data_IF_603197481778
#
_entry.id   IF_603197481778
#
_cell.length_a   1.000
_cell.length_b   1.000
_cell.length_c   1.000
_cell.angle_alpha   90.00
_cell.angle_beta   90.00
_cell.angle_gamma   90.00
#
_symmetry.space_group_name_H-M   'P 1'
#
loop_
_entity.id
_entity.type
_entity.pdbx_description
1 polymer ?
#
# COMPACT_ATOMS: atom_id res chain seq x y z
N UNK A 1 -19.01 -2.06 -24.06
CA UNK A 1 -18.07 -2.50 -24.07
C UNK A 1 -17.09 -1.54 -23.31
N UNK A 2 -17.45 -1.03 -22.86
CA UNK A 2 -16.57 -0.47 -22.11
C UNK A 2 -15.60 -0.84 -20.49
N UNK A 3 -16.02 -1.55 -20.14
CA UNK A 3 -15.69 -2.45 -18.79
C UNK A 3 -14.51 -3.52 -19.24
N UNK A 4 -14.57 -4.33 -19.96
CA UNK A 4 -13.61 -4.78 -20.50
C UNK A 4 -11.90 -4.43 -21.11
N UNK A 5 -11.82 -3.09 -21.58
CA UNK A 5 -10.88 -2.73 -21.95
C UNK A 5 -9.92 -2.36 -21.16
N UNK A 6 -11.05 -1.10 -19.86
CA UNK A 6 -10.18 -0.54 -18.67
C UNK A 6 -9.78 -1.57 -17.62
N UNK A 7 -10.26 -2.72 -17.72
CA UNK A 7 -9.78 -3.68 -16.96
C UNK A 7 -8.46 -4.61 -17.10
N UNK A 8 -8.15 -5.18 -18.89
CA UNK A 8 -7.35 -5.50 -19.38
C UNK A 8 -6.34 -4.33 -19.53
N UNK A 9 -6.27 -2.82 -19.52
CA UNK A 9 -5.14 -1.51 -19.19
C UNK A 9 -4.57 -1.45 -17.81
N UNK A 10 -5.73 -1.39 -17.05
CA UNK A 10 -5.24 -1.80 -15.41
C UNK A 10 -4.40 -2.81 -15.05
N UNK A 11 -4.84 -4.19 -15.88
CA UNK A 11 -4.42 -5.48 -15.37
C UNK A 11 -2.24 -5.27 -15.97
N UNK A 12 -2.57 -4.91 -17.28
CA UNK A 12 -1.21 -4.25 -17.82
C UNK A 12 -0.36 -3.88 -17.53
N UNK A 13 -1.08 -2.37 -16.82
CA UNK A 13 -0.06 -1.59 -15.83
C UNK A 13 0.42 -2.30 -14.49
N UNK A 14 -0.35 -2.80 -13.89
CA UNK A 14 0.19 -3.37 -12.31
C UNK A 14 1.26 -4.46 -12.84
N UNK A 15 0.83 -4.89 -14.04
CA UNK A 15 1.79 -6.31 -14.37
C UNK A 15 3.33 -5.54 -14.74
N UNK A 16 3.43 -4.48 -15.25
CA UNK A 16 4.30 -3.64 -15.63
C UNK A 16 5.24 -3.50 -14.53
N UNK A 17 4.65 -2.70 -13.39
CA UNK A 17 5.42 -2.68 -11.74
C UNK A 17 5.58 -4.10 -11.33
N UNK A 18 4.82 -4.58 -11.09
CA UNK A 18 4.99 -6.20 -10.97
C UNK A 18 6.72 -6.81 -11.57
N UNK A 19 6.58 -6.74 -12.35
CA UNK A 19 7.98 -7.41 -13.25
C UNK A 19 8.93 -6.17 -13.08
N UNK A 20 8.87 -4.99 -13.15
CA UNK A 20 9.79 -4.43 -12.59
C UNK A 20 10.29 -4.60 -10.89
N UNK A 21 9.52 -4.61 -10.32
CA UNK A 21 9.92 -5.40 -8.57
C UNK A 21 10.98 -6.76 -8.93
N UNK A 22 10.12 -7.30 -9.96
CA UNK A 22 10.75 -8.23 -10.14
C UNK A 22 12.30 -8.72 -9.91
N UNK A 23 12.95 -7.75 -11.21
CA UNK A 23 13.59 -7.22 -12.42
C UNK A 23 14.69 -6.42 -11.03
N UNK A 24 14.31 -5.67 -10.49
CA UNK A 24 15.11 -4.51 -9.53
C UNK A 24 15.56 -5.77 -8.01
N UNK A 25 14.93 -6.29 -7.65
CA UNK A 25 15.07 -7.35 -6.94
C UNK A 25 16.47 -8.48 -6.94
N UNK A 26 15.87 -9.09 -8.23
CA UNK A 26 16.81 -10.38 -9.22
C UNK A 26 17.85 -9.54 -8.81
N UNK A 27 17.98 -8.27 -9.97
CA UNK A 27 19.64 -7.68 -10.49
C UNK A 27 20.87 -8.16 -9.33
N UNK A 28 21.83 -8.69 -9.50
CA UNK A 28 22.89 -9.18 -9.00
C UNK A 28 23.93 -7.34 -8.28
N UNK A 29 23.52 -6.89 -8.90
CA UNK A 29 23.99 -5.57 -8.36
C UNK A 29 23.39 -4.94 -7.85
N UNK A 30 24.19 -4.07 -6.07
CA UNK A 30 23.41 -3.58 -5.51
C UNK A 30 23.39 -1.73 -6.13
N UNK A 31 24.19 -1.40 -6.82
CA UNK A 31 24.98 -0.47 -6.91
C UNK A 31 24.06 0.18 -9.05
N UNK A 32 23.37 -1.25 -9.73
CA UNK A 32 22.61 -1.15 -10.55
C UNK A 32 21.45 0.30 -10.48
N UNK A 33 21.49 1.22 -11.87
CA UNK A 33 20.48 1.90 -11.28
C UNK A 33 19.21 1.48 -12.15
N UNK A 34 18.32 1.91 -11.90
CA UNK A 34 16.76 1.77 -12.62
C UNK A 34 16.10 3.07 -12.58
N UNK A 35 15.75 3.43 -14.20
CA UNK A 35 15.09 4.46 -14.35
C UNK A 35 13.13 3.99 -14.39
N UNK A 36 12.33 4.18 -13.17
CA UNK A 36 10.89 3.69 -13.48
C UNK A 36 10.07 4.63 -15.01
N UNK A 37 9.59 3.74 -15.46
CA UNK A 37 9.00 4.61 -17.30
C UNK A 37 10.10 5.76 -17.59
N UNK A 38 11.05 5.03 -17.93
CA UNK A 38 12.11 5.96 -18.33
C UNK A 38 11.92 6.08 -20.29
N UNK A 39 13.02 5.14 -20.95
CA UNK A 39 12.57 5.49 -22.68
C UNK A 39 11.78 4.34 -22.84
N UNK A 40 11.61 3.12 -21.86
CA UNK A 40 10.44 1.94 -22.18
C UNK A 40 10.00 1.74 -20.48
N UNK A 41 9.18 0.94 -19.79
CA UNK A 41 8.55 0.98 -19.24
C UNK A 41 9.66 0.53 -17.94
N UNK A 42 11.06 -0.02 -17.68
CA UNK A 42 11.95 0.12 -17.16
C UNK A 42 13.03 0.08 -17.47
N UNK A 43 14.53 0.81 -17.28
CA UNK A 43 15.58 1.08 -17.95
C UNK A 43 16.44 0.80 -17.08
N UNK A 44 17.33 -0.40 -17.61
CA UNK A 44 18.53 -0.93 -16.29
C UNK A 44 19.63 -0.28 -16.44
N UNK A 45 20.49 0.19 -16.03
CA UNK A 45 21.94 1.10 -16.10
C UNK A 45 23.08 0.45 -15.59
N UNK A 46 23.43 -0.02 -16.12
CA UNK A 46 25.00 -0.92 -15.45
C UNK A 46 25.79 -0.38 -16.09
N UNK A 47 27.29 -0.48 -15.82
CA UNK A 47 28.62 0.20 -15.54
C UNK A 47 29.04 0.29 -17.35
N UNK A 48 28.89 -1.11 -17.69
CA UNK A 48 29.26 -1.41 -19.13
C UNK A 48 27.69 -1.34 -20.44
N UNK A 49 26.76 -1.15 -19.85
CA UNK A 49 25.82 -1.52 -21.01
C UNK A 49 24.53 -1.09 -20.56
N UNK A 50 23.74 -0.26 -21.04
CA UNK A 50 21.78 -0.40 -20.73
C UNK A 50 20.81 -1.42 -21.31
N UNK A 51 20.41 -1.69 -20.84
CA UNK A 51 18.91 -2.46 -20.72
C UNK A 51 17.70 -1.83 -20.51
N UNK A 52 17.02 -1.43 -21.72
CA UNK A 52 15.54 -1.13 -22.06
C UNK A 52 14.29 -2.16 -21.82
N UNK A 53 13.70 -2.09 -21.08
CA UNK A 53 12.67 -3.50 -21.13
C UNK A 53 11.46 -2.71 -21.18
N UNK A 54 10.68 -3.59 -21.79
CA UNK A 54 9.34 -3.38 -22.33
C UNK A 54 8.49 -4.56 -21.91
N UNK A 55 7.26 -4.14 -21.22
CA UNK A 55 6.35 -5.57 -20.33
C UNK A 55 4.98 -5.59 -21.75
N UNK A 56 4.56 -6.01 -22.06
CA UNK A 56 3.30 -6.58 -22.94
C UNK A 56 2.49 -7.58 -22.04
N UNK A 57 1.56 -7.08 -21.24
CA UNK A 57 0.28 -7.93 -20.74
C UNK A 57 -0.63 -8.33 -21.48
N UNK A 58 -1.11 -9.20 -22.29
CA UNK A 58 -2.38 -9.79 -22.93
C UNK A 58 -2.57 -10.99 -23.20
N UNK A 59 -3.56 -11.58 -22.33
CA UNK A 59 -4.08 -12.92 -22.27
C UNK A 59 -4.44 -13.40 -23.89
N UNK A 60 -4.03 -13.52 -24.69
CA UNK A 60 -4.54 -13.80 -25.95
C UNK A 60 -4.06 -15.43 -26.09
N UNK A 61 -4.39 -16.03 -26.94
CA UNK A 61 -3.92 -17.28 -27.52
C UNK A 61 -2.98 -17.41 -28.35
N UNK A 62 -2.71 -17.04 -29.56
CA UNK A 62 -1.58 -16.58 -30.69
C UNK A 62 -1.21 -15.77 -30.56
N UNK A 63 -0.12 -15.54 -30.95
CA UNK A 63 0.83 -14.65 -31.35
C UNK A 63 0.16 -13.52 -32.32
N UNK A 64 0.25 -12.39 -32.54
CA UNK A 64 0.05 -11.42 -33.04
C UNK A 64 0.68 -10.05 -33.66
N UNK A 65 1.27 -10.05 -34.94
CA UNK A 65 2.42 -9.13 -35.20
C UNK A 65 1.73 -7.43 -34.42
N UNK A 66 0.79 -7.23 -34.94
CA UNK A 66 0.29 -6.05 -34.86
C UNK A 66 0.23 -5.95 -33.03
N UNK A 67 0.30 -6.45 -32.35
CA UNK A 67 0.42 -6.51 -30.67
C UNK A 67 1.74 -6.18 -30.26
N UNK A 68 2.60 -6.70 -30.97
CA UNK A 68 4.17 -6.31 -31.01
C UNK A 68 4.68 -4.97 -31.78
N UNK A 69 3.77 -4.42 -32.91
CA UNK A 69 4.45 -3.58 -34.10
C UNK A 69 4.65 -2.47 -33.10
N UNK A 70 4.01 -1.57 -32.15
CA UNK A 70 3.89 -0.64 -31.41
C UNK A 70 5.60 -0.59 -30.76
N UNK A 71 5.39 -1.54 -29.55
CA UNK A 71 6.95 -1.68 -29.22
C UNK A 71 8.07 -1.94 -29.88
N UNK A 72 8.00 -2.51 -30.66
CA UNK A 72 9.53 -2.96 -31.59
C UNK A 72 9.40 -1.92 -32.31
N UNK A 73 8.91 -0.98 -33.23
CA UNK A 73 8.66 -0.08 -33.55
C UNK A 73 9.70 1.15 -33.24
N UNK A 74 9.09 1.48 -31.64
CA UNK A 74 9.65 2.34 -30.72
C UNK A 74 10.94 1.86 -30.75
N UNK A 75 11.35 0.81 -30.06
CA UNK A 75 13.04 0.11 -29.83
C UNK A 75 13.61 0.43 -30.70
N UNK A 76 13.14 -0.16 -32.18
CA UNK A 76 14.00 0.25 -33.12
C UNK A 76 14.36 1.77 -33.67
N UNK A 77 13.32 2.38 -33.30
CA UNK A 77 13.32 3.77 -33.80
C UNK A 77 14.50 4.22 -32.59
N UNK A 78 14.43 3.97 -31.78
CA UNK A 78 15.59 4.56 -30.85
C UNK A 78 17.16 3.64 -30.53
N UNK A 79 17.14 2.62 -31.32
CA UNK A 79 18.16 2.09 -31.98
C UNK A 79 19.24 3.02 -33.03
N UNK A 80 18.01 2.88 -33.88
CA UNK A 80 18.75 3.56 -34.96
C UNK A 80 18.91 5.52 -34.80
N UNK A 81 18.52 5.98 -33.79
CA UNK A 81 18.98 7.21 -32.89
C UNK A 81 19.81 7.49 -32.24
N UNK A 82 20.94 5.91 -31.99
CA UNK A 82 21.63 6.14 -30.55
C UNK A 82 22.44 4.86 -30.61
N UNK A 83 23.05 4.64 -32.50
CA UNK A 83 23.76 3.45 -32.56
C UNK A 83 24.80 3.50 -31.85
N UNK A 84 25.68 4.79 -31.35
CA UNK A 84 26.86 4.90 -30.59
C UNK A 84 26.92 4.36 -29.47
N UNK A 85 25.81 4.09 -28.48
CA UNK A 85 25.72 3.49 -26.98
C UNK A 85 24.98 2.32 -27.34
N UNK A 86 25.89 1.35 -26.34
CA UNK A 86 25.43 -0.03 -26.10
C UNK A 86 23.97 -0.20 -25.62
N UNK A 87 22.79 0.01 -26.25
CA UNK A 87 21.70 -0.50 -25.38
C UNK A 87 21.32 -2.22 -26.09
N UNK A 88 20.85 -2.87 -25.11
CA UNK A 88 19.72 -4.02 -24.80
C UNK A 88 18.70 -3.63 -24.62
N UNK A 89 17.58 -4.16 -25.71
CA UNK A 89 16.10 -4.19 -25.56
C UNK A 89 15.68 -5.35 -25.37
N UNK A 90 15.03 -5.67 -24.41
CA UNK A 90 14.06 -6.59 -23.86
C UNK A 90 12.53 -6.66 -24.04
N UNK A 91 11.73 -6.91 -25.07
CA UNK A 91 10.27 -7.19 -24.81
C UNK A 91 9.62 -8.47 -24.12
N UNK A 92 8.96 -8.37 -23.07
CA UNK A 92 8.55 -9.32 -22.09
C UNK A 92 7.18 -9.30 -22.97
N UNK A 93 6.66 -10.73 -23.23
CA UNK A 93 5.29 -10.60 -23.51
C UNK A 93 4.54 -11.92 -22.85
N UNK A 94 3.53 -11.61 -22.62
CA UNK A 94 2.55 -12.44 -22.00
C UNK A 94 1.86 -13.20 -23.18
N UNK A 95 1.63 -14.75 -23.37
CA UNK A 95 1.17 -15.34 -23.92
C UNK A 95 0.67 -16.35 -23.84
N UNK A 96 -0.32 -17.01 -23.86
CA UNK A 96 -0.65 -18.93 -23.81
C UNK A 96 0.22 -19.61 -24.52
N UNK A 97 -0.16 -18.94 -26.05
CA UNK A 97 1.21 -20.42 -27.09
C UNK A 97 2.69 -19.62 -26.68
N UNK A 98 3.42 -20.51 -27.92
CA UNK A 98 4.59 -20.08 -27.73
C UNK A 98 5.12 -18.59 -28.62
N UNK A 99 6.19 -18.18 -28.02
CA UNK A 99 6.77 -16.91 -29.38
C UNK A 99 7.21 -17.68 -30.30
N UNK A 100 6.96 -17.08 -31.45
CA UNK A 100 7.79 -17.40 -32.70
C UNK A 100 9.31 -16.71 -32.35
N UNK A 101 10.15 -17.68 -33.19
CA UNK A 101 11.88 -17.30 -33.36
C UNK A 101 11.94 -15.90 -34.25
N UNK A 102 11.98 -14.60 -33.73
CA UNK A 102 12.45 -13.94 -34.40
C UNK A 102 13.45 -14.06 -35.56
N UNK A 103 13.35 -13.31 -36.87
CA UNK A 103 14.47 -13.01 -37.69
C UNK A 103 13.87 -11.78 -38.30
N UNK A 104 14.87 -11.57 -39.39
CA UNK A 104 15.26 -10.09 -40.62
C UNK A 104 13.10 -10.14 -41.12
N UNK A 105 12.68 -11.66 -41.54
CA UNK A 105 11.43 -11.56 -42.61
C UNK A 105 10.22 -11.45 -41.28
N UNK A 106 10.15 -11.50 -40.31
CA UNK A 106 9.01 -11.32 -39.34
C UNK A 106 9.34 -10.00 -38.79
N UNK A 107 10.62 -9.46 -38.70
CA UNK A 107 10.78 -8.18 -37.71
C UNK A 107 10.14 -6.92 -38.82
N UNK A 108 10.78 -7.49 -40.26
CA UNK A 108 10.47 -6.71 -41.46
C UNK A 108 8.89 -6.67 -41.41
N UNK A 109 8.45 -7.57 -41.66
CA UNK A 109 6.23 -7.52 -41.47
C UNK A 109 5.94 -6.60 -40.33
N UNK A 110 6.68 -7.37 -39.23
CA UNK A 110 6.13 -6.46 -37.92
C UNK A 110 6.09 -5.10 -38.30
N UNK A 111 7.46 -4.19 -38.39
CA UNK A 111 7.71 -3.03 -38.30
C UNK A 111 6.99 -2.11 -40.04
N UNK A 112 6.57 -3.36 -41.06
CA UNK A 112 5.92 -2.27 -41.60
C UNK A 112 4.59 -2.16 -41.66
N UNK A 113 3.57 -2.97 -40.42
CA UNK A 113 2.31 -2.18 -40.53
C UNK A 113 2.05 -0.89 -39.74
N UNK A 114 0.96 -0.84 -40.16
CA UNK A 114 0.48 0.64 -39.87
C UNK A 114 0.71 0.96 -38.56
N UNK A 115 0.09 -0.39 -37.85
CA UNK A 115 0.41 -0.29 -36.33
C UNK A 115 1.53 0.25 -35.40
N UNK A 116 2.74 -0.03 -36.36
CA UNK A 116 4.31 -0.09 -36.05
C UNK A 116 4.96 1.19 -36.57
N UNK A 117 4.28 1.54 -38.32
CA UNK A 117 5.56 2.05 -38.77
C UNK A 117 5.26 3.51 -38.02
N UNK A 118 4.10 4.01 -37.81
CA UNK A 118 3.74 5.29 -37.19
C UNK A 118 4.62 5.88 -36.17
N UNK A 119 5.52 5.17 -35.56
CA UNK A 119 5.95 5.41 -34.17
C UNK A 119 7.77 5.24 -35.36
N UNK A 120 7.94 5.03 -35.79
CA UNK A 120 9.21 5.40 -36.90
C UNK A 120 9.34 6.69 -37.09
N UNK A 121 10.31 7.79 -37.05
CA UNK A 121 10.00 8.73 -37.47
C UNK A 121 10.66 8.61 -39.01
N UNK A 122 9.90 9.64 -39.91
CA UNK A 122 10.23 9.77 -41.25
C UNK A 122 11.69 9.26 -41.85
N UNK A 123 12.77 9.96 -41.28
CA UNK A 123 14.10 10.17 -41.61
C UNK A 123 14.15 8.88 -41.37
N UNK A 124 13.71 7.89 -40.62
CA UNK A 124 14.02 6.69 -39.92
C UNK A 124 13.39 5.15 -40.87
N UNK A 125 12.12 5.78 -41.60
CA UNK A 125 11.29 4.65 -41.96
C UNK A 125 11.96 4.08 -43.28
N UNK A 126 12.86 4.31 -43.84
CA UNK A 126 13.58 3.62 -45.17
C UNK A 126 14.51 2.90 -44.83
N UNK A 127 14.91 2.78 -43.24
CA UNK A 127 15.62 1.89 -42.97
C UNK A 127 15.24 0.20 -42.30
N UNK A 128 13.51 0.74 -42.25
CA UNK A 128 13.09 -0.63 -42.42
C UNK A 128 13.23 -1.86 -43.36
N UNK A 129 13.69 -1.45 -44.85
CA UNK A 129 13.62 -2.03 -45.68
C UNK A 129 15.34 -2.75 -45.82
N UNK A 130 16.28 -2.22 -44.55
CA UNK A 130 17.52 -2.41 -44.58
C UNK A 130 18.11 -3.37 -43.72
N UNK A 131 18.20 -4.33 -44.76
CA UNK A 131 17.98 -5.68 -44.29
C UNK A 131 19.76 -6.34 -43.47
N UNK A 132 20.63 -4.76 -43.35
CA UNK A 132 21.73 -4.93 -42.44
C UNK A 132 21.59 -4.42 -41.47
N UNK A 133 20.69 -3.42 -40.87
CA UNK A 133 20.59 -2.65 -40.09
C UNK A 133 19.24 -3.34 -38.72
N UNK A 134 18.62 -3.89 -39.63
CA UNK A 134 17.82 -5.25 -39.09
C UNK A 134 18.79 -6.08 -38.53
N UNK A 135 19.38 -6.80 -39.03
CA UNK A 135 20.13 -8.00 -38.18
C UNK A 135 21.11 -7.17 -37.30
N UNK A 136 21.66 -6.23 -37.23
CA UNK A 136 22.63 -5.41 -36.30
C UNK A 136 21.52 -5.09 -35.42
N UNK A 137 20.12 -4.59 -35.11
CA UNK A 137 19.23 -4.25 -34.53
C UNK A 137 19.30 -5.70 -33.81
N UNK A 138 19.03 -6.85 -34.19
CA UNK A 138 18.00 -8.44 -33.64
C UNK A 138 19.63 -8.91 -33.06
N UNK A 139 21.18 -8.00 -32.98
CA UNK A 139 21.95 -8.68 -32.09
C UNK A 139 21.90 -8.27 -30.21
N UNK A 140 21.31 -7.31 -30.58
CA UNK A 140 21.10 -6.31 -29.36
C UNK A 140 19.20 -6.45 -28.76
N UNK A 141 18.33 -6.83 -30.07
CA UNK A 141 16.95 -7.13 -29.23
C UNK A 141 16.69 -8.63 -28.86
N UNK A 142 15.71 -8.64 -27.47
CA UNK A 142 15.39 -10.11 -27.33
C UNK A 142 13.93 -10.07 -27.22
N UNK A 143 13.10 -11.13 -27.23
CA UNK A 143 11.69 -10.85 -26.53
C UNK A 143 11.65 -12.27 -25.71
N UNK A 144 10.92 -12.42 -24.65
CA UNK A 144 10.80 -13.26 -24.08
C UNK A 144 9.28 -13.73 -23.43
N UNK A 145 8.89 -15.28 -23.25
CA UNK A 145 7.45 -15.17 -22.92
C UNK A 145 7.29 -14.84 -21.26
N UNK A 146 6.84 -13.90 -20.79
CA UNK A 146 7.02 -13.52 -20.05
C UNK A 146 5.79 -14.60 -18.75
N UNK A 147 5.81 -14.46 -17.52
CA UNK A 147 4.74 -15.58 -16.46
C UNK A 147 3.29 -15.07 -16.74
N UNK A 148 2.94 -15.96 -16.16
CA UNK A 148 0.76 -15.13 -15.54
C UNK A 148 1.10 -14.57 -14.45
N UNK A 149 0.29 -13.26 -14.20
CA UNK A 149 0.21 -12.35 -13.60
C UNK A 149 0.35 -13.07 -12.09
N UNK A 150 -0.44 -14.16 -11.85
CA UNK A 150 -0.73 -14.98 -10.13
C UNK A 150 0.53 -15.61 -10.25
N UNK A 151 1.62 -16.33 -11.10
CA UNK A 151 3.05 -16.86 -10.77
C UNK A 151 4.13 -15.91 -10.81
N UNK A 152 3.68 -14.79 -11.65
CA UNK A 152 4.78 -13.48 -11.04
C UNK A 152 5.04 -13.18 -9.97
N UNK A 153 3.63 -12.69 -9.56
CA UNK A 153 2.98 -11.94 -7.81
C UNK A 153 3.57 -13.36 -6.92
N UNK A 154 3.61 -14.51 -6.97
CA UNK A 154 4.16 -15.16 -6.14
C UNK A 154 5.32 -15.36 -5.96
N UNK A 155 6.27 -15.47 -7.00
CA UNK A 155 7.91 -15.49 -7.34
C UNK A 155 8.08 -14.26 -6.50
N UNK A 156 7.52 -13.15 -6.77
CA UNK A 156 8.10 -12.14 -6.00
C UNK A 156 7.60 -11.95 -4.58
N UNK A 157 6.91 -12.60 -4.23
CA UNK A 157 6.50 -12.66 -2.55
C UNK A 157 7.43 -13.67 -2.30
N UNK A 158 8.19 -14.93 -2.79
CA UNK A 158 9.27 -15.90 -2.53
C UNK A 158 10.34 -15.28 -2.63
N UNK A 159 10.86 -13.98 -3.32
CA UNK A 159 11.87 -13.53 -3.51
C UNK A 159 11.73 -12.16 -2.01
N UNK A 160 11.24 -12.03 -2.21
CA UNK A 160 10.72 -10.59 -0.76
C UNK A 160 11.00 -11.80 0.50
N UNK A 161 10.38 -12.62 0.67
CA UNK A 161 10.70 -14.19 1.63
C UNK A 161 11.97 -13.80 2.17
N UNK A 162 12.83 -14.25 0.98
CA UNK A 162 14.04 -14.81 1.02
C UNK A 162 14.74 -13.24 1.37
N UNK A 163 14.61 -12.12 0.34
CA UNK A 163 15.77 -10.78 0.84
C UNK A 163 15.47 -10.12 1.97
N UNK A 164 14.71 -10.38 2.45
CA UNK A 164 13.66 -9.39 3.78
C UNK A 164 13.75 -10.28 5.29
N UNK A 165 13.90 -12.03 5.07
CA UNK A 165 13.51 -12.94 6.06
C UNK A 165 12.28 -12.83 6.80
N UNK A 166 11.34 -12.65 6.13
CA UNK A 166 9.85 -12.19 6.45
C UNK A 166 9.11 -13.02 6.23
N UNK A 167 7.79 -13.13 7.09
CA UNK A 167 6.61 -13.94 6.63
C UNK A 167 6.22 -13.75 5.58
N UNK A 168 5.57 -14.67 5.21
CA UNK A 168 4.61 -14.73 3.92
C UNK A 168 3.42 -13.89 3.72
N UNK A 169 2.74 -14.26 4.94
CA UNK A 169 1.66 -12.77 4.95
C UNK A 169 2.27 -11.56 5.24
N UNK A 170 3.87 -10.95 5.65
CA UNK A 170 4.26 -9.78 5.19
C UNK A 170 4.78 -9.76 3.78
N UNK A 171 5.26 -10.38 3.47
CA UNK A 171 5.91 -10.59 2.19
C UNK A 171 4.50 -10.06 1.26
N UNK A 172 3.10 -10.96 1.00
CA UNK A 172 2.33 -10.55 0.35
C UNK A 172 1.73 -9.17 0.71
N UNK A 173 1.06 -8.98 2.03
CA UNK A 173 0.29 -8.11 2.30
C UNK A 173 1.35 -6.84 2.98
N UNK A 174 2.56 -6.77 2.65
CA UNK A 174 2.62 -5.65 3.25
C UNK A 174 4.32 -4.74 2.44
N UNK A 175 5.12 -5.99 1.98
CA UNK A 175 6.27 -5.66 1.19
C UNK A 175 5.96 -5.38 -0.36
N UNK A 176 5.22 -6.21 -0.78
CA UNK A 176 4.56 -6.48 -2.46
C UNK A 176 3.70 -5.15 -2.69
N UNK A 177 2.60 -4.85 -1.53
CA UNK A 177 1.98 -3.63 -2.07
C UNK A 177 3.07 -2.06 -2.03
N UNK A 178 3.59 -2.39 -0.71
CA UNK A 178 4.39 -0.89 -0.84
C UNK A 178 6.14 -0.57 -1.70
N UNK A 179 6.15 -1.96 -2.45
CA UNK A 179 7.10 -2.03 -3.57
C UNK A 179 6.36 -1.53 -4.37
N UNK A 180 5.26 -1.96 -4.54
CA UNK A 180 4.43 -1.11 -5.89
C UNK A 180 4.08 0.14 -5.27
N UNK A 181 3.53 0.78 -4.45
CA UNK A 181 3.67 2.22 -3.93
C UNK A 181 4.73 3.29 -4.44
N UNK A 182 5.86 2.34 -3.80
CA UNK A 182 7.21 3.06 -4.34
C UNK A 182 7.39 3.11 -5.72
N UNK A 183 6.76 2.36 -6.72
CA UNK A 183 7.29 2.71 -7.95
C UNK A 183 6.13 3.26 -8.81
N UNK A 184 4.88 3.13 -7.97
CA UNK A 184 4.09 4.16 -8.77
C UNK A 184 4.37 5.75 -8.22
N UNK A 185 4.55 5.95 -7.32
CA UNK A 185 5.14 6.74 -6.55
C UNK A 185 5.60 7.70 -7.81
N UNK A 186 7.05 7.20 -7.82
CA UNK A 186 8.09 7.25 -8.76
C UNK A 186 7.67 7.32 -10.05
N UNK A 187 6.92 6.59 -10.56
CA UNK A 187 6.47 6.53 -12.12
C UNK A 187 5.77 8.43 -12.22
N UNK A 188 5.35 8.60 -10.86
CA UNK A 188 4.47 9.49 -11.54
C UNK A 188 5.50 10.92 -11.59
N UNK A 189 6.52 10.96 -11.31
CA UNK A 189 7.53 12.00 -11.36
C UNK A 189 7.57 12.90 -12.46
N UNK A 190 7.77 13.85 -12.78
CA UNK A 190 8.04 14.63 -13.81
C UNK A 190 9.26 14.35 -14.69
N UNK A 191 10.26 14.53 -13.73
CA UNK A 191 11.80 14.12 -13.86
C UNK A 191 12.15 12.96 -13.75
N UNK A 192 13.22 12.54 -15.51
CA UNK A 192 13.61 10.55 -15.00
C UNK A 192 14.78 10.90 -13.89
N UNK A 193 15.04 11.99 -13.57
CA UNK A 193 15.94 11.89 -12.63
C UNK A 193 15.61 11.74 -11.36
N UNK A 194 14.39 12.11 -11.25
CA UNK A 194 13.64 11.52 -9.81
C UNK A 194 12.87 10.04 -10.29
N UNK A 195 13.29 9.94 -11.21
CA UNK A 195 12.35 8.21 -11.34
C UNK A 195 13.64 7.23 -11.07
N UNK A 196 14.80 7.92 -11.21
CA UNK A 196 16.34 6.82 -11.05
C UNK A 196 16.14 6.28 -9.23
N UNK A 197 16.45 5.19 -9.32
CA UNK A 197 16.73 4.76 -8.16
C UNK A 197 17.84 3.41 -8.06
N UNK A 198 18.53 3.14 -7.21
CA UNK A 198 19.39 1.71 -6.90
C UNK A 198 18.72 0.86 -6.56
N UNK A 199 19.26 -0.71 -6.59
CA UNK A 199 18.71 -1.61 -5.82
C UNK A 199 19.01 -1.60 -4.56
N UNK A 200 19.60 -1.30 -4.06
CA UNK A 200 19.88 -0.59 -2.89
C UNK A 200 19.05 0.23 -1.71
N UNK A 201 18.95 1.93 -2.85
CA UNK A 201 17.66 2.32 -2.37
C UNK A 201 16.77 1.81 -2.25
N UNK A 202 16.44 0.78 -3.31
CA UNK A 202 14.74 0.11 -2.93
C UNK A 202 15.02 -0.66 -1.89
N UNK A 203 16.05 -1.00 -1.53
CA UNK A 203 15.80 -2.21 -0.63
C UNK A 203 15.70 -1.58 0.51
N UNK A 204 16.65 -0.45 0.80
CA UNK A 204 16.60 0.34 2.29
C UNK A 204 15.45 1.30 2.26
N UNK A 205 15.08 1.63 1.23
CA UNK A 205 13.67 2.27 1.45
C UNK A 205 12.39 1.23 1.59
N UNK A 206 12.60 0.24 1.00
CA UNK A 206 11.07 -0.60 1.47
C UNK A 206 11.40 -1.49 2.64
N UNK A 207 12.37 -1.93 3.62
CA UNK A 207 12.88 -1.93 5.01
C UNK A 207 12.27 -0.69 5.57
N UNK A 208 11.93 0.29 5.45
CA UNK A 208 11.92 1.61 6.48
C UNK A 208 10.49 1.71 6.15
N UNK A 209 9.49 1.31 5.39
CA UNK A 209 8.11 1.00 4.94
C UNK A 209 7.71 0.29 6.50
N UNK A 210 8.62 -0.51 6.98
CA UNK A 210 8.20 -1.37 7.85
C UNK A 210 7.32 -0.74 9.38
N UNK A 211 7.86 0.47 9.45
CA UNK A 211 6.96 1.63 10.49
C UNK A 211 5.62 2.31 10.64
N UNK A 212 6.11 2.30 8.79
CA UNK A 212 4.61 3.76 8.57
C UNK A 212 3.56 2.75 7.49
N UNK A 213 2.70 1.90 8.08
CA UNK A 213 1.76 1.21 6.98
C UNK A 213 0.70 1.75 6.58
N UNK A 214 0.26 2.08 5.26
CA UNK A 214 -0.60 3.25 4.91
C UNK A 214 -1.63 2.15 4.28
N UNK A 215 -2.90 1.53 5.06
CA UNK A 215 -3.34 0.31 4.68
C UNK A 215 -4.61 0.25 3.49
N UNK A 216 -4.81 2.00 3.51
CA UNK A 216 -5.08 2.54 2.22
C UNK A 216 -4.80 2.07 0.51
N UNK A 217 -3.34 1.96 0.38
CA UNK A 217 -2.85 1.30 -0.67
C UNK A 217 -3.35 -0.09 -1.20
N UNK A 218 -2.83 -0.95 0.43
CA UNK A 218 -3.00 -2.48 0.66
C UNK A 218 -4.59 -3.11 0.52
N UNK A 219 -5.05 -1.97 0.58
CA UNK A 219 -7.08 -2.00 0.65
C UNK A 219 -7.70 -2.23 -0.81
N UNK A 220 -6.78 -1.10 -1.35
CA UNK A 220 -6.97 -0.90 -3.34
C UNK A 220 -6.29 -1.88 -3.85
N UNK A 221 -4.86 -2.29 -3.92
CA UNK A 221 -4.52 -3.39 -4.39
C UNK A 221 -5.18 -5.19 -3.87
N UNK A 222 -5.43 -5.44 -2.85
CA UNK A 222 -5.46 -6.42 -2.59
C UNK A 222 -6.91 -6.41 -2.61
N UNK A 223 -7.21 -6.04 -1.93
CA UNK A 223 -8.73 -5.98 -0.54
C UNK A 223 -9.28 -5.89 0.68
N UNK A 224 -10.43 -4.97 1.05
CA UNK A 224 -10.33 -4.49 2.56
C UNK A 224 -10.70 -6.32 3.56
N UNK A 225 -10.72 -7.25 2.53
CA UNK A 225 -10.63 -8.75 3.10
C UNK A 225 -9.35 -8.91 3.45
N UNK A 226 -9.07 -8.99 2.25
CA UNK A 226 -7.10 -9.37 2.74
C UNK A 226 -6.76 -8.57 3.45
N UNK A 227 -6.64 -7.25 4.16
CA UNK A 227 -5.74 -6.15 5.04
C UNK A 227 -6.66 -6.53 6.24
N UNK A 228 -8.10 -6.88 6.42
CA UNK A 228 -8.55 -7.57 7.87
C UNK A 228 -7.83 -8.53 8.20
N UNK A 229 -7.26 -9.67 7.33
CA UNK A 229 -6.73 -11.03 7.63
C UNK A 229 -5.51 -10.92 8.01
N UNK A 230 -4.75 -9.93 7.35
CA UNK A 230 -3.37 -9.27 7.66
C UNK A 230 -3.45 -8.74 9.29
N UNK A 231 -4.23 -7.65 9.54
CA UNK A 231 -4.02 -7.20 10.57
C UNK A 231 -4.52 -8.11 11.59
N UNK A 232 -5.84 -9.09 11.65
CA UNK A 232 -5.79 -9.66 12.73
C UNK A 232 -4.93 -10.54 13.04
N UNK A 233 -3.90 -11.32 11.86
CA UNK A 233 -2.69 -11.95 12.16
C UNK A 233 -2.03 -11.49 12.71
N UNK A 234 -1.42 -10.10 12.74
CA UNK A 234 -0.32 -9.65 13.53
C UNK A 234 -0.88 -9.09 14.64
N UNK A 235 -2.09 -9.03 15.03
CA UNK A 235 -2.45 -8.80 16.86
C UNK A 235 -2.85 -10.27 17.18
N UNK A 236 -2.82 -11.21 16.76
CA UNK A 236 -3.07 -12.85 16.82
C UNK A 236 -1.52 -12.93 17.46
N UNK A 237 -0.07 -12.54 16.42
CA UNK A 237 0.98 -13.08 16.76
C UNK A 237 1.50 -12.51 17.84
N UNK A 238 1.76 -11.15 18.12
CA UNK A 238 1.94 -9.92 18.76
C UNK A 238 1.11 -9.90 20.35
N UNK A 239 0.18 -11.51 20.11
CA UNK A 239 -0.70 -11.69 21.54
C UNK A 239 -1.70 -10.53 21.91
N UNK A 240 -1.74 -9.78 21.16
CA UNK A 240 -2.53 -8.16 21.32
C UNK A 240 -3.93 -8.59 21.21
N UNK A 241 -5.08 -8.89 22.68
CA UNK A 241 -6.21 -9.23 22.65
C UNK A 241 -6.91 -7.25 23.53
N UNK A 242 -8.60 -7.31 22.91
CA UNK A 242 -8.79 -6.14 24.19
C UNK A 242 -9.09 -6.26 25.39
N UNK A 243 -8.89 -7.47 25.73
CA UNK A 243 -8.56 -7.67 27.58
C UNK A 243 -7.11 -7.61 28.08
N UNK A 244 -6.06 -7.68 27.53
CA UNK A 244 -5.07 -7.60 27.46
C UNK A 244 -4.34 -6.05 27.83
N UNK A 245 -4.87 -5.78 26.46
CA UNK A 245 -3.98 -4.69 26.73
C UNK A 245 -4.55 -3.48 26.41
N UNK A 246 -4.55 -2.17 26.35
CA UNK A 246 -5.26 -1.03 26.18
C UNK A 246 -5.23 -0.49 24.80
N UNK A 247 -6.25 -0.17 24.30
CA UNK A 247 -6.42 0.21 22.48
C UNK A 247 -6.62 1.88 23.06
N UNK A 248 -5.01 2.56 22.50
CA UNK A 248 -5.83 4.16 22.43
C UNK A 248 -5.40 4.32 20.92
N UNK A 249 -6.63 5.08 20.23
CA UNK A 249 -7.13 5.39 18.87
C UNK A 249 -6.90 6.36 19.18
N UNK A 250 -5.44 7.16 18.01
CA UNK A 250 -5.17 8.31 17.63
C UNK A 250 -5.89 8.86 16.26
N UNK A 251 -6.38 10.08 16.49
CA UNK A 251 -6.84 10.85 15.51
C UNK A 251 -6.58 12.08 15.04
N UNK A 252 -6.01 12.16 14.43
CA UNK A 252 -5.54 13.27 13.58
C UNK A 252 -6.48 14.34 13.16
N UNK A 253 -6.95 14.51 12.44
CA UNK A 253 -8.50 15.58 11.77
C UNK A 253 -9.48 14.74 12.57
N UNK A 254 -10.23 15.95 13.48
CA UNK A 254 -11.58 16.17 14.25
C UNK A 254 -12.35 16.25 13.35
N UNK A 255 -12.59 16.71 12.04
CA UNK A 255 -13.16 16.82 11.37
C UNK A 255 -13.50 15.78 10.03
N UNK A 256 -13.16 14.76 10.29
CA UNK A 256 -12.88 13.47 9.62
C UNK A 256 -14.31 12.50 9.41
N UNK A 257 -15.43 12.77 8.14
CA UNK A 257 -16.73 11.90 8.34
C UNK A 257 -17.49 12.25 9.15
N UNK A 258 -18.15 10.99 9.82
CA UNK A 258 -19.37 11.43 11.00
C UNK A 258 -18.18 10.32 12.37
N UNK A 259 -17.44 11.47 12.50
CA UNK A 259 -16.28 10.97 14.05
C UNK A 259 -17.26 10.36 14.94
N UNK A 260 -18.00 11.05 15.21
CA UNK A 260 -19.17 11.15 16.50
C UNK A 260 -20.20 9.64 16.49
N UNK A 261 -20.36 9.62 15.54
CA UNK A 261 -21.06 7.91 15.49
C UNK A 261 -19.68 6.77 15.20
N UNK A 262 -18.78 7.45 14.60
CA UNK A 262 -17.47 6.41 14.65
C UNK A 262 -16.66 6.21 16.45
N UNK A 263 -16.89 7.22 16.98
CA UNK A 263 -16.16 6.95 18.60
C UNK A 263 -17.53 6.28 19.25
N UNK A 264 -18.96 6.48 18.59
CA UNK A 264 -19.83 5.89 20.02
C UNK A 264 -19.66 4.38 19.67
N UNK A 265 -19.85 3.94 18.26
CA UNK A 265 -20.00 2.68 17.70
C UNK A 265 -18.73 1.71 17.97
N UNK A 266 -17.39 2.11 17.71
CA UNK A 266 -16.22 1.63 18.15
C UNK A 266 -16.62 1.28 19.85
N UNK A 267 -16.91 2.33 20.73
CA UNK A 267 -16.59 2.04 22.18
C UNK A 267 -18.03 0.87 22.64
N UNK A 268 -18.46 0.73 21.54
CA UNK A 268 -19.68 -0.09 21.80
C UNK A 268 -19.13 -1.99 21.79
N UNK A 269 -17.84 -1.76 20.49
CA UNK A 269 -17.45 -2.69 20.57
C UNK A 269 -16.54 -3.24 21.99
N UNK A 270 -16.15 -2.28 22.40
CA UNK A 270 -14.66 -2.59 23.92
C UNK A 270 -15.49 -2.95 24.78
N UNK A 271 -16.38 -1.34 25.68
CA UNK A 271 -17.03 -1.73 26.67
C UNK A 271 -18.20 -1.14 26.80
N UNK A 272 -19.12 -2.03 26.55
CA UNK A 272 -20.59 -1.67 26.81
C UNK A 272 -21.53 -2.63 27.51
N UNK A 273 -22.74 -2.67 27.88
CA UNK A 273 -23.24 -4.06 28.87
C UNK A 273 -23.47 -4.93 27.73
N UNK A 274 -23.52 -5.80 27.90
CA UNK A 274 -23.07 -7.42 27.64
C UNK A 274 -21.87 -7.84 26.72
N UNK A 275 -20.99 -6.99 26.91
CA UNK A 275 -19.25 -7.38 26.20
C UNK A 275 -18.68 -8.10 27.65
N UNK A 276 -17.68 -8.84 27.33
CA UNK A 276 -16.97 -9.34 28.66
C UNK A 276 -16.60 -8.36 29.57
N UNK A 277 -16.37 -8.30 31.14
CA UNK A 277 -16.30 -7.44 31.35
C UNK A 277 -14.62 -7.55 31.72
N UNK A 278 -13.90 -8.19 31.10
CA UNK A 278 -12.12 -7.91 31.22
C UNK A 278 -11.76 -7.16 29.87
N UNK A 279 -12.69 -6.94 29.16
CA UNK A 279 -12.32 -5.79 27.95
C UNK A 279 -11.73 -4.75 28.46
N UNK A 280 -11.24 -4.03 28.06
CA UNK A 280 -10.88 -2.45 28.49
C UNK A 280 -11.56 -1.53 28.16
N UNK A 281 -12.07 -0.56 28.27
CA UNK A 281 -12.58 0.66 27.50
C UNK A 281 -11.30 1.51 26.39
N UNK A 282 -11.75 1.30 24.90
CA UNK A 282 -10.59 2.16 24.47
C UNK A 282 -10.49 3.63 24.58
N UNK A 283 -9.42 4.16 24.53
CA UNK A 283 -9.22 5.41 24.61
C UNK A 283 -9.04 6.22 22.98
N UNK A 284 -9.33 7.80 23.28
CA UNK A 284 -9.32 7.68 21.87
C UNK A 284 -8.52 9.85 22.41
N UNK A 285 -7.76 9.84 21.39
CA UNK A 285 -6.83 10.97 21.14
C UNK A 285 -7.11 11.43 20.39
N UNK A 286 -7.27 12.70 20.21
CA UNK A 286 -7.95 13.68 19.31
C UNK A 286 -7.12 14.65 19.08
N UNK A 287 -6.35 14.56 17.51
CA UNK A 287 -5.70 16.29 17.63
C UNK A 287 -6.42 17.14 17.22
N UNK A 288 -6.08 18.36 17.72
CA UNK A 288 -7.43 19.73 17.42
C UNK A 288 -7.71 20.70 18.26
N UNK A 289 -7.99 21.46 17.79
CA UNK A 289 -7.91 22.86 18.29
C UNK A 289 -8.90 22.53 19.73
N UNK A 290 -9.52 23.71 20.54
CA UNK A 290 -9.91 23.83 21.94
C UNK A 290 -11.64 23.53 21.34
N UNK A 291 -12.20 24.78 19.96
CA UNK A 291 -13.52 24.55 19.54
C UNK A 291 -13.84 23.60 19.37
N UNK A 292 -12.87 22.76 18.26
CA UNK A 292 -12.71 21.78 17.58
C UNK A 292 -13.84 20.61 18.08
N UNK A 293 -12.90 20.28 19.34
CA UNK A 293 -12.94 18.91 20.22
C UNK A 293 -13.95 19.37 21.07
N UNK A 294 -14.48 20.29 21.33
CA UNK A 294 -15.63 21.26 22.18
C UNK A 294 -16.91 21.09 21.16
N UNK A 295 -16.82 21.10 20.05
CA UNK A 295 -17.80 20.87 18.82
C UNK A 295 -18.05 19.33 18.66
N UNK A 296 -17.15 18.59 18.98
CA UNK A 296 -17.04 17.01 18.86
C UNK A 296 -17.65 16.07 19.75
N UNK A 297 -17.51 17.25 21.45
CA UNK A 297 -17.87 16.41 22.14
C UNK A 297 -19.62 16.48 22.73
N UNK A 298 -19.52 18.02 22.29
CA UNK A 298 -21.37 18.41 21.93
C UNK A 298 -21.74 17.40 20.93
N UNK A 299 -21.41 17.31 19.50
CA UNK A 299 -22.21 16.60 18.75
C UNK A 299 -22.69 14.66 19.11
N UNK A 300 -21.02 14.51 20.03
CA UNK A 300 -21.49 13.13 20.76
C UNK A 300 -22.72 13.10 21.95
N UNK A 301 -22.48 14.05 22.60
CA UNK A 301 -23.50 14.13 23.39
C UNK A 301 -24.88 14.49 22.54
N UNK A 302 -25.10 15.30 21.55
CA UNK A 302 -26.38 14.99 21.08
C UNK A 302 -26.79 14.10 20.25
N UNK A 303 -25.97 12.99 19.73
CA UNK A 303 -26.47 12.05 19.16
C UNK A 303 -26.72 10.81 20.10
N UNK A 304 -26.33 10.96 21.43
CA UNK A 304 -26.74 10.14 22.34
C UNK A 304 -27.81 10.46 23.29
N UNK A 305 -28.31 11.88 23.35
CA UNK A 305 -29.69 12.22 23.73
C UNK A 305 -30.48 11.88 23.03
N UNK A 306 -30.72 11.48 21.59
CA UNK A 306 -31.72 11.18 20.43
C UNK A 306 -31.41 9.41 20.00
N UNK A 307 -30.63 9.05 21.73
CA UNK A 307 -30.88 7.76 21.51
C UNK A 307 -30.93 7.00 22.82
N UNK A 308 -31.81 5.62 23.38
CA UNK A 308 -31.73 5.28 24.62
C UNK A 308 -30.51 4.48 24.74
N UNK A 309 -29.77 4.61 24.28
CA UNK A 309 -28.39 4.61 25.10
C UNK A 309 -27.30 4.88 25.71
N UNK A 310 -27.35 4.46 27.17
CA UNK A 310 -25.87 4.86 28.05
C UNK A 310 -24.64 4.43 27.62
N UNK A 311 -23.97 5.58 27.37
CA UNK A 311 -22.64 5.53 27.06
C UNK A 311 -22.30 6.78 27.64
N UNK A 312 -21.00 6.36 28.32
CA UNK A 312 -20.72 8.02 29.15
C UNK A 312 -19.11 8.22 28.61
N UNK A 313 -18.98 9.22 28.99
CA UNK A 313 -17.21 9.35 28.46
C UNK A 313 -16.78 9.68 29.72
N UNK A 314 -15.39 8.96 29.68
CA UNK A 314 -13.88 9.82 30.63
C UNK A 314 -12.93 10.67 30.14
N UNK A 315 -13.14 11.88 30.19
CA UNK A 315 -12.32 13.12 29.74
C UNK A 315 -11.63 13.64 30.82
N UNK A 316 -11.00 12.99 32.52
CA UNK A 316 -11.01 13.80 33.32
C UNK A 316 -11.22 14.99 33.65
N UNK A 317 -12.23 15.40 33.10
CA UNK A 317 -12.75 17.18 33.35
C UNK A 317 -11.57 17.71 32.73
N UNK A 318 -11.03 17.88 31.87
CA UNK A 318 -10.05 18.45 30.48
C UNK A 318 -10.95 19.51 30.54
N UNK A 319 -11.93 19.76 30.15
CA UNK A 319 -12.23 21.52 29.60
C UNK A 319 -12.70 22.20 30.73
N UNK A 320 -12.38 22.28 32.02
CA UNK A 320 -12.17 23.11 33.04
C UNK A 320 -10.78 23.09 33.72
N UNK A 321 -10.56 21.63 34.49
CA UNK A 321 -9.33 21.14 34.87
C UNK A 321 -9.04 19.82 34.84
N UNK A 322 -8.02 19.19 34.07
CA UNK A 322 -7.73 17.85 33.86
C UNK A 322 -7.22 17.18 34.68
N UNK A 323 -7.93 16.30 35.07
CA UNK A 323 -7.60 15.46 36.82
C UNK A 323 -7.22 14.09 36.01
N UNK A 324 -5.92 13.73 35.98
CA UNK A 324 -5.38 12.59 36.03
C UNK A 324 -5.51 11.27 36.90
N UNK A 325 -6.15 11.62 37.91
CA UNK A 325 -6.43 10.82 38.90
C UNK A 325 -7.98 9.90 38.52
N UNK A 326 -9.05 10.79 37.94
CA UNK A 326 -10.40 10.67 37.39
C UNK A 326 -10.13 9.60 35.96
N UNK A 327 -9.17 10.72 35.27
CA UNK A 327 -8.66 10.00 34.33
C UNK A 327 -8.07 8.42 33.94
N UNK A 328 -7.46 8.13 34.90
CA UNK A 328 -6.75 6.92 35.14
C UNK A 328 -7.73 6.00 36.10
N UNK A 329 -8.83 6.62 36.54
CA UNK A 329 -9.70 5.78 37.15
C UNK A 329 -10.01 4.29 36.74
N UNK A 330 -10.08 3.14 36.93
CA UNK A 330 -10.04 1.74 36.46
C UNK A 330 -11.81 2.05 36.24
N UNK A 331 -12.14 1.00 34.92
CA UNK A 331 -13.83 1.09 34.48
C UNK A 331 -14.79 -0.03 35.93
N UNK A 332 -15.44 0.42 36.63
CA UNK A 332 -16.13 -0.30 37.37
C UNK A 332 -17.83 -0.41 36.88
N UNK A 333 -18.79 -1.26 37.07
CA UNK A 333 -20.33 -1.64 36.95
C UNK A 333 -21.04 -0.99 38.12
N UNK A 334 -21.97 -0.38 38.06
CA UNK A 334 -22.88 0.43 39.00
C UNK A 334 -23.68 -1.12 39.54
N UNK A 335 -24.18 -2.09 38.98
CA UNK A 335 -24.32 -3.47 39.27
C UNK A 335 -23.46 -4.71 39.05
N UNK A 336 -24.00 -5.41 39.87
CA UNK A 336 -22.86 -6.94 39.57
C UNK A 336 -22.89 -7.12 38.28
N UNK A 337 -22.19 -7.55 37.86
CA UNK A 337 -22.03 -8.08 36.39
C UNK A 337 -22.45 -9.32 36.31
N UNK A 338 -23.14 -9.44 35.03
CA UNK A 338 -23.98 -10.53 35.21
C UNK A 338 -22.73 -11.95 34.46
N UNK A 339 -23.05 -12.79 35.21
CA UNK A 339 -21.81 -14.36 34.13
C UNK A 339 -20.59 -13.35 33.72
N UNK A 340 -19.69 -12.66 34.58
CA UNK A 340 -18.58 -12.14 33.81
C UNK A 340 -19.20 -10.91 32.58
N UNK A 341 -19.93 -10.59 32.32
CA UNK A 341 -20.29 -9.10 31.48
C UNK A 341 -20.24 -7.75 32.13
N UNK A 342 -20.18 -7.10 31.71
CA UNK A 342 -20.14 -5.46 31.59
C UNK A 342 -22.14 -5.12 31.89
N UNK A 343 -22.53 -4.25 32.86
CA UNK A 343 -23.57 -4.29 33.83
C UNK A 343 -23.27 -2.90 33.99
N UNK A 344 -23.86 -1.84 33.60
CA UNK A 344 -23.91 -0.13 33.56
C UNK A 344 -22.67 0.22 34.05
N UNK A 345 -22.02 0.60 33.35
CA UNK A 345 -20.47 1.11 33.86
C UNK A 345 -21.02 2.50 33.93
N UNK A 346 -19.64 2.48 34.61
CA UNK A 346 -19.23 4.36 35.15
C UNK A 346 -18.70 5.06 33.96
N UNK A 347 -18.36 4.75 32.71
CA UNK A 347 -17.72 5.13 31.60
C UNK A 347 -17.39 4.00 30.41
N UNK A 348 -17.48 4.38 28.90
CA UNK A 348 -17.49 3.35 27.99
C UNK A 348 -16.24 3.42 27.02
N UNK A 349 -15.73 4.55 27.73
CA UNK A 349 -14.69 4.57 26.69
C UNK A 349 -13.77 6.14 27.09
N UNK A 350 -12.92 6.69 26.76
CA UNK A 350 -11.99 7.76 27.21
C UNK A 350 -11.94 8.41 26.28
N UNK A 351 -11.76 9.79 26.54
CA UNK A 351 -11.57 11.08 25.09
C UNK A 351 -10.70 11.96 25.53
N UNK A 352 -9.90 12.25 25.24
CA UNK A 352 -8.72 13.86 25.47
C UNK A 352 -8.38 14.09 24.39
N UNK A 353 -7.97 15.67 23.82
CA UNK A 353 -7.39 16.24 23.42
C UNK A 353 -5.51 15.62 23.71
N UNK A 354 -5.11 15.99 22.17
CA UNK A 354 -3.53 15.36 22.06
C UNK A 354 -2.79 16.71 22.95
N UNK A 355 -2.90 17.93 23.00
CA UNK A 355 -1.87 18.59 23.83
C UNK A 355 -2.35 18.44 25.32
N UNK A 356 -3.45 18.26 25.91
CA UNK A 356 -3.41 17.71 27.34
C UNK A 356 -2.88 16.29 27.59
N UNK A 357 -2.94 15.20 26.33
CA UNK A 357 -2.76 14.55 26.55
C UNK A 357 -0.44 14.07 26.37
N UNK A 358 -0.36 14.84 26.01
CA UNK A 358 1.08 15.61 25.97
C UNK A 358 1.71 15.85 26.99
N UNK A 359 1.06 16.51 27.51
CA UNK A 359 1.26 17.53 29.30
C UNK A 359 0.95 17.01 30.24
N UNK A 360 0.17 15.93 30.12
CA UNK A 360 0.10 14.96 31.28
C UNK A 360 0.68 13.54 30.71
N UNK A 361 1.83 13.31 30.15
CA UNK A 361 1.86 12.10 29.70
C UNK A 361 2.45 11.02 30.87
N UNK A 362 3.14 11.81 31.48
CA UNK A 362 3.87 11.15 32.58
C UNK A 362 3.00 10.99 33.82
N UNK A 363 1.38 11.14 33.90
CA UNK A 363 0.57 10.98 35.21
C UNK A 363 -0.56 10.34 34.22
N UNK A 364 -0.48 9.76 33.05
CA UNK A 364 -1.43 9.19 32.31
C UNK A 364 -1.27 7.45 32.61
N UNK A 365 -1.57 6.64 32.86
CA UNK A 365 -0.97 5.17 33.30
C UNK A 365 -1.62 4.27 32.09
N UNK A 366 -1.03 4.22 31.25
CA UNK A 366 -1.42 3.14 30.42
C UNK A 366 -0.89 1.59 30.30
N UNK A 367 -1.32 1.05 30.37
CA UNK A 367 -0.61 -0.43 30.70
C UNK A 367 -0.92 -1.50 29.31
N UNK A 368 0.13 -2.08 28.91
CA UNK A 368 0.81 -2.25 27.58
C UNK A 368 -0.17 -1.29 26.21
N UNK A 369 0.09 -0.42 25.85
CA UNK A 369 -0.80 0.06 24.95
C UNK A 369 -0.26 -0.41 23.93
N UNK A 370 -1.39 -0.12 23.00
CA UNK A 370 -1.56 -0.46 21.27
C UNK A 370 -2.13 1.13 20.88
N UNK A 371 -1.34 1.89 20.47
CA UNK A 371 -2.04 2.58 19.30
C UNK A 371 -1.78 2.56 18.12
N UNK A 372 -3.08 2.90 17.52
CA UNK A 372 -3.78 3.14 16.63
C UNK A 372 -4.50 3.75 16.04
N UNK A 373 -3.33 4.73 14.93
CA UNK A 373 -3.81 5.98 13.97
C UNK A 373 -4.61 5.72 12.82
N UNK A 374 -5.50 6.41 12.89
CA UNK A 374 -6.71 5.99 11.92
C UNK A 374 -6.57 7.38 11.24
N UNK A 375 -5.91 8.63 10.84
CA UNK A 375 -5.15 9.52 10.03
C UNK A 375 -4.41 10.14 10.87
N UNK A 376 -3.45 10.53 10.40
CA UNK A 376 -2.06 11.67 10.29
C UNK A 376 -0.68 11.12 10.93
N UNK A 377 0.14 11.19 10.85
CA UNK A 377 1.66 10.49 11.62
C UNK A 377 1.26 11.30 13.25
N UNK A 378 1.95 10.31 14.22
CA UNK A 378 1.56 10.96 15.33
C UNK A 378 3.29 10.32 16.13
N UNK A 379 3.52 11.52 16.83
CA UNK A 379 4.86 12.11 17.03
C UNK A 379 5.45 11.22 18.49
N UNK A 380 4.16 11.39 19.23
CA UNK A 380 4.74 11.34 21.05
C UNK A 380 4.60 10.23 21.98
N UNK A 381 4.03 9.11 20.77
CA UNK A 381 4.02 7.97 21.59
C UNK A 381 5.51 7.53 22.29
N UNK A 382 5.51 6.64 23.03
CA UNK A 382 7.21 6.04 23.59
C UNK A 382 7.08 5.01 22.17
N UNK A 383 8.49 4.98 22.06
CA UNK A 383 9.23 3.80 20.99
C UNK A 383 9.03 1.97 21.55
N UNK A 384 8.47 2.05 22.74
CA UNK A 384 7.90 0.85 22.95
C UNK A 384 6.67 0.21 22.62
N UNK A 385 5.63 1.07 22.13
CA UNK A 385 4.89 0.73 22.35
C UNK A 385 3.92 0.45 20.37
N UNK A 386 2.89 -0.96 21.03
CA UNK A 386 2.71 -1.51 19.55
C UNK A 386 2.21 -0.38 18.77
N UNK A 387 2.15 -0.16 17.87
CA UNK A 387 1.72 0.81 16.77
C UNK A 387 1.33 0.10 15.43
N UNK A 388 0.14 0.63 14.89
CA UNK A 388 -0.48 0.12 13.70
C UNK A 388 -1.12 1.94 13.12
N UNK A 389 -1.05 2.50 11.75
CA UNK A 389 -1.84 2.87 11.21
C UNK A 389 -2.88 2.47 10.27
N UNK A 390 -4.03 2.78 10.89
CA UNK A 390 -5.47 2.74 9.86
C UNK A 390 -5.36 3.82 9.02
N UNK A 391 -4.66 4.25 8.19
CA UNK A 391 -4.64 5.68 7.62
C UNK A 391 -5.55 5.20 6.01
N UNK A 392 -6.64 5.83 5.66
CA UNK A 392 -7.70 5.28 4.36
C UNK A 392 -8.55 4.47 4.60
N UNK A 393 -8.66 3.80 5.99
CA UNK A 393 -9.60 2.91 5.81
C UNK A 393 -11.03 3.85 6.05
N UNK A 394 -11.99 3.53 5.98
CA UNK A 394 -13.35 3.95 6.24
C UNK A 394 -13.97 3.27 7.79
N UNK A 395 -14.40 4.38 8.31
CA UNK A 395 -14.97 3.79 9.59
C UNK A 395 -15.52 2.92 9.80
N UNK A 396 -16.61 2.15 9.11
CA UNK A 396 -16.82 1.22 9.11
C UNK A 396 -16.10 0.37 8.86
N UNK A 397 -15.27 -0.12 8.38
CA UNK A 397 -13.79 -0.96 7.89
C UNK A 397 -13.13 -0.78 9.24
N UNK A 398 -12.77 0.24 9.71
CA UNK A 398 -12.19 0.68 11.36
C UNK A 398 -12.87 -0.23 12.21
N UNK A 399 -14.14 0.16 12.57
CA UNK A 399 -15.18 -0.70 13.33
C UNK A 399 -15.10 -2.03 13.18
N UNK A 400 -15.02 -2.53 12.02
CA UNK A 400 -14.56 -4.39 11.57
C UNK A 400 -13.70 -5.12 11.70
N UNK A 401 -12.90 -4.49 11.67
CA UNK A 401 -11.38 -4.73 12.50
C UNK A 401 -10.83 -5.17 13.62
N UNK A 402 -11.32 -3.51 14.32
CA UNK A 402 -11.23 -3.82 15.77
C UNK A 402 -12.57 -3.88 16.61
N UNK A 403 -13.71 -3.94 16.36
CA UNK A 403 -14.86 -4.32 16.99
C UNK A 403 -14.69 -5.76 16.60
N UNK A 404 -14.69 -6.61 15.92
CA UNK A 404 -14.59 -7.76 15.56
C UNK A 404 -14.24 -8.80 16.57
N UNK A 405 -14.96 -9.99 17.23
CA UNK A 405 -13.78 -10.62 18.23
C UNK A 405 -13.49 -11.87 16.67
#
# INVERSE_FOLDING_TARGET
MTNRQANSSIKGYNYQFLSSIHEIIHEISDASEFVIEGIEDLDINKEEESILVQYKYHEFKNFQNSRVAKPLAIMFNHFLNNRQKKYKYRLFIYITDKLPNINITLLYEILSLDSGSKYISEDNKPFIKDSKLLMEFLEFFHWEVSLKYEIMEREIIELLIETYSISESSAEYFYLPNAFKILNDLAIKSDPVERTITKLWFKNTLSKYRKDLDFEFITRFKSFHATKKYIKNELMTRNIKKNTREFVVYIGNPLRGDLSSFIINLAKKFYYSGNRNDTKPVTFVVNGNKEEIMALKKNIYSHLSNTNELIIMNDGYEDYRFNSQMFNCAPFTVALPLRGKVNIPNYNFKMIRLNTFSEHKRKINLIAPVVISIDGGFGDFEEHYDYFSLRGLKNDEIIELLGGN
#
